data_IF_606675181842
#
_entry.id   IF_606675181842
#
_cell.length_a   1.000
_cell.length_b   1.000
_cell.length_c   1.000
_cell.angle_alpha   90.00
_cell.angle_beta   90.00
_cell.angle_gamma   90.00
#
_symmetry.space_group_name_H-M   'P 1'
#
loop_
_entity.id
_entity.type
_entity.pdbx_description
1 polymer ?
#
# COMPACT_ATOMS: atom_id res chain seq x y z
N UNK A 1 -10.70 29.36 31.62
CA UNK A 1 -10.10 28.58 31.23
C UNK A 1 -10.22 27.24 31.75
N UNK A 2 -10.59 25.97 30.83
CA UNK A 2 -10.40 24.53 31.74
C UNK A 2 -8.89 23.97 31.07
N UNK A 3 -7.89 23.58 31.83
CA UNK A 3 -6.80 23.39 31.23
C UNK A 3 -7.13 22.02 30.64
N UNK A 4 -6.48 21.26 29.45
CA UNK A 4 -6.90 20.08 29.14
C UNK A 4 -5.17 19.44 29.17
N UNK A 5 -4.75 18.04 29.92
CA UNK A 5 -3.26 18.13 30.16
C UNK A 5 -2.74 18.21 28.96
N UNK A 6 -1.81 18.79 28.35
CA UNK A 6 -0.95 18.34 27.44
C UNK A 6 0.51 17.22 27.13
N UNK A 7 0.33 16.38 26.35
CA UNK A 7 1.30 15.60 26.27
C UNK A 7 2.77 16.66 25.79
N UNK A 8 3.49 16.92 26.47
CA UNK A 8 4.25 18.07 25.83
C UNK A 8 5.44 17.47 24.90
N UNK A 9 4.72 17.07 23.81
CA UNK A 9 5.57 16.89 22.14
C UNK A 9 4.24 17.25 20.99
N UNK A 10 3.06 17.60 21.32
CA UNK A 10 1.88 17.96 20.29
C UNK A 10 1.66 19.50 20.17
N UNK A 11 2.10 20.65 19.42
CA UNK A 11 1.64 21.95 19.52
C UNK A 11 1.24 22.09 18.74
N UNK A 12 -0.43 22.13 18.79
CA UNK A 12 -1.61 22.74 18.48
C UNK A 12 -1.91 24.40 18.27
N UNK A 13 -0.85 24.86 16.66
CA UNK A 13 -1.59 25.93 17.04
C UNK A 13 -3.67 26.61 16.18
N UNK A 14 -3.59 27.32 17.68
CA UNK A 14 -5.56 27.26 17.84
C UNK A 14 -5.59 29.00 17.09
N UNK A 15 -6.09 29.27 15.60
CA UNK A 15 -6.51 30.07 15.31
C UNK A 15 -8.27 29.84 15.66
N UNK A 16 -8.41 31.53 16.23
CA UNK A 16 -9.70 31.64 16.35
C UNK A 16 -10.54 32.27 15.63
N UNK A 17 -11.44 31.52 14.95
CA UNK A 17 -12.47 32.90 13.79
C UNK A 17 -13.01 33.39 14.17
N UNK A 18 -12.83 34.63 14.34
CA UNK A 18 -13.75 36.36 15.62
C UNK A 18 -14.63 36.49 14.22
N UNK A 19 -16.16 35.44 13.79
CA UNK A 19 -16.62 35.61 12.88
C UNK A 19 -17.45 34.65 12.45
N UNK A 20 -18.71 34.21 12.96
CA UNK A 20 -20.21 33.14 12.73
C UNK A 20 -19.40 32.07 12.45
N UNK A 21 -19.73 31.07 13.88
CA UNK A 21 -19.64 29.47 14.28
C UNK A 21 -18.10 29.76 14.82
N UNK A 22 -17.79 29.17 15.81
CA UNK A 22 -16.27 29.18 16.71
C UNK A 22 -16.09 27.53 16.13
N UNK A 23 -15.49 27.49 15.01
CA UNK A 23 -14.31 26.51 14.35
C UNK A 23 -13.37 26.76 14.83
N UNK A 24 -12.81 25.62 15.65
CA UNK A 24 -10.78 25.84 16.16
C UNK A 24 -10.47 24.93 14.74
N UNK A 25 -9.33 25.53 14.02
CA UNK A 25 -8.66 24.98 13.12
C UNK A 25 -7.12 24.22 14.23
N UNK A 26 -7.29 23.16 14.61
CA UNK A 26 -6.47 22.65 15.23
C UNK A 26 -4.62 22.59 14.23
N UNK A 27 -3.74 22.98 13.47
CA UNK A 27 -2.74 22.79 13.24
C UNK A 27 -1.53 22.41 13.80
N UNK A 28 -1.47 20.68 13.59
CA UNK A 28 -0.61 20.47 14.17
C UNK A 28 1.16 20.85 13.77
N UNK A 29 1.76 21.58 14.65
CA UNK A 29 3.04 21.09 14.68
C UNK A 29 4.25 19.88 15.08
N UNK A 30 4.23 19.36 13.92
CA UNK A 30 5.13 17.76 14.10
C UNK A 30 6.69 18.54 14.00
N UNK A 31 7.63 18.36 14.62
CA UNK A 31 8.94 18.34 13.92
C UNK A 31 9.68 17.18 13.90
N UNK A 32 8.71 15.67 13.73
CA UNK A 32 8.93 14.77 12.99
C UNK A 32 9.21 14.74 11.67
N UNK A 33 10.09 14.55 11.35
CA UNK A 33 10.99 14.43 10.18
C UNK A 33 10.36 13.06 9.25
N UNK A 34 9.45 13.31 8.03
CA UNK A 34 9.40 11.79 6.93
C UNK A 34 9.91 12.52 6.35
N UNK A 35 10.47 10.52 5.52
CA UNK A 35 11.27 10.77 4.11
C UNK A 35 10.44 9.08 3.75
N UNK A 36 11.13 9.19 2.24
CA UNK A 36 10.61 7.71 1.97
C UNK A 36 11.85 8.46 0.44
N UNK A 37 12.29 6.64 0.22
CA UNK A 37 12.82 6.63 -1.33
C UNK A 37 11.19 6.29 -2.14
N UNK A 38 10.93 7.52 -2.99
CA UNK A 38 9.96 7.31 -3.79
C UNK A 38 10.13 6.35 -5.07
N UNK A 39 11.07 6.67 -5.68
CA UNK A 39 11.50 5.78 -6.50
C UNK A 39 11.39 3.94 -6.53
N UNK A 40 11.61 3.32 -5.36
CA UNK A 40 11.54 2.63 -4.66
C UNK A 40 10.45 2.09 -4.38
N UNK A 41 9.74 3.48 -3.89
CA UNK A 41 8.12 2.60 -3.85
C UNK A 41 7.41 2.61 -4.95
N UNK A 42 7.61 3.67 -6.11
CA UNK A 42 6.71 3.42 -7.22
C UNK A 42 7.52 2.59 -7.94
N UNK A 43 8.68 1.86 -8.05
CA UNK A 43 8.90 0.74 -8.71
C UNK A 43 8.09 -0.76 -7.81
N UNK A 44 8.05 -0.61 -6.78
CA UNK A 44 7.22 -1.64 -6.45
C UNK A 44 5.59 -1.73 -6.40
N UNK A 45 5.31 -0.57 -6.54
CA UNK A 45 3.85 -0.24 -7.15
C UNK A 45 3.47 -0.73 -8.35
N UNK A 46 4.76 -0.64 -9.44
CA UNK A 46 4.71 -1.20 -10.52
C UNK A 46 5.56 -2.08 -10.98
N UNK A 47 6.00 -2.83 -10.65
CA UNK A 47 6.57 -4.24 -10.72
C UNK A 47 6.06 -5.55 -10.43
N UNK A 48 5.85 -6.26 -11.14
CA UNK A 48 5.10 -7.15 -10.19
C UNK A 48 6.57 -8.51 -9.97
N UNK A 49 6.89 -9.33 -8.98
CA UNK A 49 8.01 -10.37 -8.82
C UNK A 49 7.45 -11.39 -7.87
N UNK A 50 7.31 -12.35 -9.27
CA UNK A 50 6.87 -13.50 -8.75
C UNK A 50 8.16 -14.28 -7.33
N UNK A 51 7.20 -14.89 -7.01
CA UNK A 51 8.02 -15.50 -5.61
C UNK A 51 7.49 -17.06 -4.93
N UNK A 52 8.46 -17.26 -4.23
CA UNK A 52 7.74 -18.73 -3.02
C UNK A 52 7.15 -18.74 -2.20
N UNK A 53 6.60 -17.53 -1.74
CA UNK A 53 5.62 -17.35 -0.69
C UNK A 53 4.22 -18.37 -1.73
N UNK A 54 3.84 -19.78 -0.61
CA UNK A 54 2.52 -20.09 -0.97
C UNK A 54 1.81 -20.13 -1.02
N UNK A 55 1.18 -18.78 -0.40
CA UNK A 55 -0.12 -17.52 -0.06
C UNK A 55 -0.51 -16.53 -1.05
N UNK A 56 0.68 -15.55 -1.04
CA UNK A 56 0.99 -14.61 -1.97
C UNK A 56 2.16 -14.99 -2.99
N UNK A 57 1.92 -15.81 -3.95
CA UNK A 57 3.38 -15.71 -4.72
C UNK A 57 3.59 -14.73 -5.88
N UNK A 58 2.87 -13.42 -5.69
CA UNK A 58 3.29 -12.49 -6.44
C UNK A 58 3.69 -10.87 -5.53
N UNK A 59 4.32 -10.55 -5.26
CA UNK A 59 4.67 -9.09 -4.89
C UNK A 59 4.71 -8.40 -5.60
N UNK A 60 4.63 -7.05 -5.09
CA UNK A 60 4.37 -5.72 -6.02
C UNK A 60 3.23 -5.63 -6.72
N UNK A 61 3.43 -5.19 -7.57
CA UNK A 61 2.75 -4.86 -8.82
C UNK A 61 0.92 -4.48 -8.43
N UNK A 62 0.93 -3.36 -7.90
CA UNK A 62 -0.08 -2.88 -7.14
C UNK A 62 -1.02 -1.82 -8.25
N UNK A 63 -0.65 -1.69 -9.27
CA UNK A 63 -1.10 -1.19 -10.71
C UNK A 63 -1.47 -1.90 -11.42
N UNK A 64 -2.98 -1.78 -12.08
CA UNK A 64 -3.68 -2.62 -12.64
C UNK A 64 -2.82 -2.90 -13.89
N UNK A 65 -2.53 -2.00 -14.88
CA UNK A 65 -2.10 -2.16 -15.82
C UNK A 65 -0.33 -3.21 -16.28
N UNK A 66 0.27 -2.90 -15.17
CA UNK A 66 1.27 -4.06 -14.78
C UNK A 66 1.42 -5.30 -14.22
N UNK A 67 0.34 -5.24 -13.92
CA UNK A 67 -0.40 -7.03 -13.01
C UNK A 67 -1.27 -7.53 -14.79
N UNK A 68 -1.70 -6.98 -15.44
CA UNK A 68 -2.83 -7.33 -16.27
C UNK A 68 -1.27 -8.12 -17.74
N UNK A 69 -0.34 -6.96 -17.91
CA UNK A 69 0.79 -6.97 -18.64
C UNK A 69 1.36 -8.44 -18.26
N UNK A 70 1.67 -8.76 -17.28
CA UNK A 70 2.43 -9.97 -16.22
C UNK A 70 1.43 -11.12 -16.78
N UNK A 71 0.42 -10.96 -16.01
CA UNK A 71 -0.66 -12.24 -16.53
C UNK A 71 -0.52 -12.55 -18.47
N UNK A 72 -0.60 -11.74 -18.87
CA UNK A 72 -0.40 -11.63 -20.83
C UNK A 72 1.23 -12.68 -21.05
N UNK A 73 1.82 -11.51 -20.16
CA UNK A 73 3.32 -12.22 -20.60
C UNK A 73 3.22 -14.05 -20.54
N UNK A 74 2.30 -14.64 -19.15
CA UNK A 74 2.57 -16.06 -18.97
C UNK A 74 1.83 -16.81 -20.32
N UNK A 75 1.45 -16.17 -21.46
CA UNK A 75 0.56 -16.69 -22.17
C UNK A 75 1.50 -16.19 -23.45
N UNK A 76 1.74 -17.78 -23.66
CA UNK A 76 2.41 -17.90 -25.25
C UNK A 76 0.96 -18.15 -26.42
N UNK A 77 0.90 -17.10 -27.48
CA UNK A 77 0.01 -17.15 -28.40
C UNK A 77 0.05 -17.28 -29.43
N UNK A 78 -0.12 -18.04 -30.29
CA UNK A 78 0.16 -18.64 -31.73
C UNK A 78 -1.49 -18.99 -32.44
N UNK A 79 -1.67 -18.30 -33.48
CA UNK A 79 -2.57 -18.10 -34.23
C UNK A 79 -4.03 -18.11 -33.49
N UNK A 80 -3.56 -16.86 -32.71
CA UNK A 80 -5.12 -16.39 -31.72
C UNK A 80 -5.22 -17.51 -30.83
N UNK A 81 -4.63 -18.32 -30.60
CA UNK A 81 -4.63 -19.46 -29.50
C UNK A 81 -3.44 -19.40 -28.65
N UNK A 82 -3.91 -19.79 -27.18
CA UNK A 82 -3.06 -19.82 -26.12
C UNK A 82 -2.86 -21.68 -26.29
N UNK A 83 -1.36 -21.83 -26.33
CA UNK A 83 -0.83 -23.23 -26.41
C UNK A 83 0.13 -23.56 -25.72
N UNK A 84 0.53 -22.88 -24.47
CA UNK A 84 1.04 -23.59 -23.16
C UNK A 84 0.26 -23.35 -22.09
N UNK A 85 0.52 -24.02 -20.94
CA UNK A 85 -0.09 -23.88 -19.83
C UNK A 85 0.41 -22.48 -19.42
N UNK A 86 -0.24 -21.32 -18.69
CA UNK A 86 0.44 -20.58 -17.86
C UNK A 86 0.51 -20.61 -16.53
N UNK A 87 1.83 -20.31 -15.87
CA UNK A 87 2.26 -20.56 -14.38
C UNK A 87 1.30 -19.75 -13.72
N UNK A 88 0.81 -18.25 -14.04
CA UNK A 88 -0.31 -17.62 -13.34
C UNK A 88 -1.21 -17.47 -14.09
N UNK A 89 -2.72 -17.52 -13.42
CA UNK A 89 -4.11 -16.87 -14.66
C UNK A 89 -4.87 -16.63 -13.64
N UNK A 90 -5.58 -15.85 -14.04
CA UNK A 90 -6.58 -15.11 -13.04
C UNK A 90 -7.76 -16.44 -13.01
N UNK A 91 -8.27 -15.87 -12.21
CA UNK A 91 -9.99 -16.74 -11.87
C UNK A 91 -10.81 -15.67 -11.71
N UNK A 92 -10.67 -14.83 -11.32
CA UNK A 92 -11.87 -13.72 -11.11
C UNK A 92 -11.17 -12.40 -10.77
N UNK A 93 -11.86 -11.43 -11.26
CA UNK A 93 -11.70 -9.93 -10.81
C UNK A 93 -13.02 -9.23 -10.21
N UNK A 94 -12.79 -8.70 -9.17
CA UNK A 94 -13.86 -7.60 -8.73
C UNK A 94 -13.87 -6.41 -8.33
N UNK A 95 -14.61 -5.63 -8.63
CA UNK A 95 -14.55 -4.11 -8.39
C UNK A 95 -14.87 -3.94 -7.13
N UNK A 96 -13.92 -3.27 -6.61
CA UNK A 96 -14.52 -2.76 -5.24
C UNK A 96 -14.80 -1.30 -5.35
N UNK A 97 -15.02 -0.77 -6.18
CA UNK A 97 -15.65 1.17 -6.40
C UNK A 97 -14.02 2.01 -6.37
N UNK A 98 -14.20 2.95 -6.84
CA UNK A 98 -13.40 3.98 -6.98
C UNK A 98 -12.10 3.51 -7.74
N UNK A 99 -12.21 3.23 -8.76
CA UNK A 99 -10.91 2.33 -9.63
C UNK A 99 -9.81 1.46 -8.96
N UNK A 100 -10.41 0.69 -8.08
CA UNK A 100 -9.67 -0.30 -7.03
C UNK A 100 -10.17 -1.45 -7.53
N UNK A 101 -9.56 -2.47 -7.57
CA UNK A 101 -9.94 -3.74 -7.76
C UNK A 101 -9.25 -4.94 -7.48
N UNK A 102 -9.83 -5.76 -7.09
CA UNK A 102 -9.65 -7.47 -6.07
C UNK A 102 -9.07 -8.25 -7.54
N UNK A 103 -7.94 -8.96 -7.43
CA UNK A 103 -7.93 -10.15 -8.45
C UNK A 103 -7.81 -11.34 -7.65
N UNK A 104 -8.41 -12.08 -7.83
CA UNK A 104 -7.89 -14.06 -7.57
C UNK A 104 -7.39 -14.54 -8.72
N UNK A 105 -6.21 -15.25 -8.38
CA UNK A 105 -5.70 -15.51 -9.15
C UNK A 105 -5.37 -17.02 -8.94
N UNK A 106 -4.98 -17.96 -9.68
CA UNK A 106 -3.94 -19.21 -9.64
C UNK A 106 -2.77 -19.43 -10.01
N UNK A 107 -1.53 -20.28 -9.33
CA UNK A 107 -0.38 -20.63 -9.23
C UNK A 107 -0.47 -22.06 -9.38
N UNK A 108 0.05 -22.24 -10.97
CA UNK A 108 0.06 -23.67 -11.57
C UNK A 108 1.18 -24.48 -10.22
N UNK A 109 0.92 -25.55 -9.73
CA UNK A 109 1.26 -26.36 -8.96
C UNK A 109 2.74 -26.97 -9.63
N UNK A 110 3.70 -27.21 -8.95
CA UNK A 110 5.28 -27.47 -9.20
C UNK A 110 5.19 -29.10 -8.44
N UNK A 111 4.41 -29.94 -8.91
CA UNK A 111 4.39 -31.20 -8.40
C UNK A 111 5.25 -32.32 -9.56
N UNK A 112 6.50 -32.32 -9.24
CA UNK A 112 7.26 -33.44 -9.94
C UNK A 112 7.12 -34.48 -10.64
N UNK A 113 5.95 -35.31 -9.66
CA UNK A 113 5.61 -36.57 -10.00
C UNK A 113 4.23 -36.99 -10.69
N UNK A 114 3.59 -35.82 -10.73
CA UNK A 114 2.39 -35.95 -11.17
C UNK A 114 2.27 -35.54 -12.62
N UNK A 115 1.35 -35.85 -13.72
CA UNK A 115 0.89 -34.98 -15.18
C UNK A 115 -0.13 -34.66 -15.41
N UNK A 116 -0.83 -34.22 -14.16
CA UNK A 116 -1.93 -33.75 -13.99
C UNK A 116 -1.82 -31.92 -13.79
N UNK A 117 -2.26 -31.48 -14.61
CA UNK A 117 -2.21 -29.91 -14.49
C UNK A 117 -3.09 -29.50 -13.39
N UNK A 118 -2.25 -28.87 -12.00
CA UNK A 118 -3.24 -28.64 -11.01
C UNK A 118 -2.70 -27.20 -10.84
N UNK A 119 -3.47 -26.30 -10.04
CA UNK A 119 -3.44 -24.96 -9.42
C UNK A 119 -4.10 -24.79 -8.38
N UNK A 120 -3.10 -24.43 -7.65
CA UNK A 120 -3.35 -23.59 -6.31
C UNK A 120 -4.21 -22.79 -6.46
N UNK A 121 -5.43 -23.19 -5.08
CA UNK A 121 -6.37 -22.10 -5.13
C UNK A 121 -6.71 -21.26 -3.85
N UNK A 122 -6.06 -21.83 -2.48
CA UNK A 122 -6.07 -20.88 -1.27
C UNK A 122 -4.50 -19.63 -2.11
N UNK A 123 -5.05 -19.06 -2.66
CA UNK A 123 -4.20 -17.71 -2.62
C UNK A 123 -4.38 -16.06 -2.19
N UNK A 124 -3.92 -15.89 -1.53
CA UNK A 124 -4.27 -14.36 -1.52
C UNK A 124 -4.44 -13.74 -2.48
N UNK A 125 -5.56 -13.02 -3.05
CA UNK A 125 -5.97 -11.75 -4.00
C UNK A 125 -4.96 -10.71 -3.92
N UNK A 126 -4.83 -10.15 -5.11
CA UNK A 126 -3.99 -8.82 -5.50
C UNK A 126 -5.01 -7.59 -5.11
N UNK A 127 -4.66 -6.45 -4.75
CA UNK A 127 -5.39 -5.74 -4.92
C UNK A 127 -4.75 -4.49 -5.65
N UNK A 128 -5.23 -3.72 -6.58
CA UNK A 128 -4.56 -3.03 -7.64
C UNK A 128 -5.40 -1.66 -7.69
N UNK A 129 -4.91 -0.93 -8.68
CA UNK A 129 -5.43 0.72 -8.58
C UNK A 129 -5.26 0.74 -10.03
N UNK A 130 -6.42 1.24 -10.57
CA UNK A 130 -6.42 1.60 -12.14
C UNK A 130 -5.49 3.04 -12.42
N UNK A 131 -4.27 2.90 -13.13
CA UNK A 131 -3.60 4.33 -13.28
C UNK A 131 -4.36 5.43 -13.99
N UNK A 132 -5.27 4.81 -15.06
CA UNK A 132 -6.50 6.46 -15.45
C UNK A 132 -6.81 7.55 -14.42
N UNK A 133 -7.04 6.20 -13.35
CA UNK A 133 -7.85 6.83 -12.02
C UNK A 133 -6.68 7.39 -10.99
N UNK A 134 -6.13 6.78 -10.38
CA UNK A 134 -5.14 6.80 -9.40
C UNK A 134 -3.29 6.77 -10.02
N UNK A 135 -3.02 8.45 -10.93
CA UNK A 135 -1.52 8.16 -11.05
C UNK A 135 -0.66 7.55 -9.47
N UNK A 136 0.31 6.62 -9.69
CA UNK A 136 0.64 5.74 -8.53
C UNK A 136 1.97 7.21 -8.09
N UNK A 137 2.71 7.89 -9.07
CA UNK A 137 3.60 8.70 -8.38
C UNK A 137 2.82 9.71 -7.71
N UNK A 138 1.82 10.43 -7.55
CA UNK A 138 0.92 11.21 -7.57
C UNK A 138 0.51 10.95 -6.17
N UNK A 139 -0.65 9.25 -6.09
CA UNK A 139 -0.33 8.60 -4.93
C UNK A 139 0.56 8.55 -3.68
N UNK A 140 1.71 8.25 -3.95
CA UNK A 140 2.82 8.31 -3.43
C UNK A 140 3.27 9.77 -2.92
N UNK A 141 3.31 10.23 -3.55
CA UNK A 141 3.56 12.06 -2.87
C UNK A 141 2.16 12.24 -1.51
N UNK A 142 0.71 11.96 -1.98
CA UNK A 142 -0.04 12.06 -1.21
C UNK A 142 -0.10 11.55 -0.03
N UNK A 143 0.43 9.80 0.19
CA UNK A 143 0.45 9.15 1.20
C UNK A 143 1.99 10.17 2.16
N UNK A 144 2.82 10.52 1.17
CA UNK A 144 4.15 11.13 1.95
C UNK A 144 3.51 12.41 2.84
N UNK A 145 2.80 13.34 2.20
CA UNK A 145 2.47 14.35 3.03
C UNK A 145 1.17 14.13 3.47
N UNK A 146 0.62 12.79 3.26
CA UNK A 146 -0.72 12.52 4.84
C UNK A 146 -0.12 12.43 5.81
N UNK A 147 0.82 11.03 5.88
CA UNK A 147 2.00 10.66 6.71
C UNK A 147 2.69 11.65 8.13
N UNK A 148 3.22 12.50 6.86
CA UNK A 148 3.78 13.65 7.78
C UNK A 148 3.15 14.40 8.30
N UNK A 149 1.92 14.94 8.29
CA UNK A 149 0.35 15.56 8.68
C UNK A 149 0.02 14.69 9.90
N UNK A 150 -0.29 13.41 9.60
CA UNK A 150 -0.89 12.55 10.92
C UNK A 150 -0.17 11.73 11.61
N UNK A 151 1.08 11.59 11.81
CA UNK A 151 2.11 10.69 12.12
C UNK A 151 2.65 11.54 13.67
N UNK A 152 2.30 10.61 14.79
CA UNK A 152 2.71 10.66 16.51
C UNK A 152 3.86 10.12 16.54
N UNK A 153 4.00 11.25 18.12
CA UNK A 153 5.48 10.70 18.68
C UNK A 153 5.38 9.08 19.35
N UNK A 154 3.85 8.75 19.33
CA UNK A 154 3.94 7.27 19.84
C UNK A 154 3.69 6.38 18.95
N UNK A 155 3.92 6.85 17.76
CA UNK A 155 4.20 5.95 16.10
C UNK A 155 5.48 6.00 16.49
N UNK A 156 6.13 6.81 16.44
CA UNK A 156 8.16 6.62 16.61
C UNK A 156 8.54 6.10 17.50
N UNK A 157 7.97 6.43 18.70
CA UNK A 157 7.97 5.38 19.65
C UNK A 157 8.07 3.65 19.55
N UNK A 158 6.99 3.59 18.74
CA UNK A 158 6.90 2.10 18.43
C UNK A 158 7.52 2.06 16.87
N UNK A 159 7.79 2.71 16.52
CA UNK A 159 9.03 2.11 15.53
C UNK A 159 10.33 2.45 15.77
N UNK A 160 10.58 3.09 16.76
CA UNK A 160 12.07 2.75 17.61
C UNK A 160 12.48 1.15 18.55
N UNK A 161 11.15 1.13 18.76
CA UNK A 161 11.20 -0.35 19.35
C UNK A 161 10.97 -1.41 18.64
N UNK A 162 10.27 -1.57 17.21
CA UNK A 162 10.12 -2.70 16.72
C UNK A 162 11.12 -2.42 15.97
N UNK A 163 11.65 -4.24 16.02
CA UNK A 163 12.67 -4.74 14.62
C UNK A 163 12.02 -4.64 13.23
N UNK A 164 11.35 -4.60 12.85
CA UNK A 164 10.30 -4.22 11.60
C UNK A 164 9.46 -3.67 11.41
N UNK A 165 9.15 -2.64 10.28
CA UNK A 165 8.53 -1.45 9.82
C UNK A 165 7.09 -1.88 10.41
N UNK A 166 6.83 -0.61 10.90
CA UNK A 166 5.52 -0.67 11.64
C UNK A 166 4.40 -0.49 10.84
N UNK A 167 2.99 -1.25 11.03
CA UNK A 167 2.26 -0.26 10.54
C UNK A 167 1.29 1.06 10.96
N UNK A 168 1.27 2.01 10.06
CA UNK A 168 0.51 3.23 10.02
C UNK A 168 -0.68 3.13 8.96
N UNK A 169 -2.17 2.72 9.39
CA UNK A 169 -3.37 3.04 8.61
C UNK A 169 -3.66 4.50 8.80
N UNK A 170 -3.59 5.10 6.93
CA UNK A 170 -4.26 6.25 6.69
C UNK A 170 -5.26 6.33 5.73
N UNK A 171 -5.84 7.96 5.70
CA UNK A 171 -7.17 7.54 4.31
C UNK A 171 -6.56 8.70 3.36
N UNK A 172 -6.60 8.74 2.26
CA UNK A 172 -6.20 9.54 1.19
C UNK A 172 -7.47 9.11 0.00
N UNK A 173 -8.48 10.49 -0.27
CA UNK A 173 -9.87 10.44 -1.23
C UNK A 173 -10.48 9.20 -0.94
N UNK A 174 -11.21 8.69 0.11
CA UNK A 174 -11.92 7.89 0.40
C UNK A 174 -11.01 6.43 0.31
N UNK A 175 -10.11 6.29 -0.01
CA UNK A 175 -8.97 5.06 0.33
C UNK A 175 -8.61 4.94 1.64
N UNK A 176 -8.53 3.45 2.08
CA UNK A 176 -7.86 3.02 3.21
C UNK A 176 -6.47 2.73 2.62
N UNK A 177 -5.53 3.14 3.72
CA UNK A 177 -3.82 2.66 2.93
C UNK A 177 -3.35 2.59 4.38
N UNK A 178 -2.42 1.49 4.06
CA UNK A 178 -1.62 0.87 5.52
C UNK A 178 -0.15 1.04 4.62
N UNK A 179 0.68 2.21 5.45
CA UNK A 179 1.70 2.13 5.23
C UNK A 179 2.36 1.89 6.17
N UNK A 180 3.75 1.63 5.86
CA UNK A 180 4.71 0.49 6.66
C UNK A 180 5.85 1.73 7.09
N UNK A 181 6.34 2.14 8.31
CA UNK A 181 7.15 3.15 8.69
C UNK A 181 7.85 2.47 9.68
N UNK A 182 8.99 2.86 9.66
CA UNK A 182 11.22 2.29 10.55
C UNK A 182 11.49 3.96 10.99
N UNK A 183 11.47 3.75 12.02
CA UNK A 183 12.60 4.93 12.50
C UNK A 183 13.75 4.67 12.44
N UNK A 184 14.46 5.35 12.51
CA UNK A 184 15.99 5.67 12.60
C UNK A 184 16.30 5.94 14.20
N UNK A 185 16.85 4.52 14.40
CA UNK A 185 17.16 4.74 15.76
C UNK A 185 18.45 6.27 16.57
N UNK A 186 18.43 6.49 15.66
CA UNK A 186 19.54 7.86 16.14
C UNK A 186 19.41 9.12 15.81
N UNK A 187 18.33 9.19 14.89
CA UNK A 187 17.71 10.73 14.92
C UNK A 187 15.58 10.87 15.05
N UNK A 188 15.13 9.57 15.15
CA UNK A 188 13.59 9.51 15.74
C UNK A 188 13.02 9.58 14.25
N UNK A 189 14.28 9.94 12.80
CA UNK A 189 13.32 10.20 11.97
C UNK A 189 12.58 9.29 11.15
N UNK A 190 11.69 9.45 10.68
CA UNK A 190 10.61 8.15 9.84
C UNK A 190 11.04 7.94 8.66
N UNK A 191 10.88 7.07 8.05
CA UNK A 191 11.36 6.36 6.70
C UNK A 191 9.83 5.21 6.47
N UNK A 192 9.37 6.00 5.32
CA UNK A 192 7.91 5.10 4.89
C UNK A 192 9.20 4.20 3.88
N UNK A 193 8.79 2.87 4.29
CA UNK A 193 9.41 1.61 3.16
C UNK A 193 8.67 1.51 1.81
N UNK A 194 7.49 1.66 2.73
CA UNK A 194 6.37 1.42 1.18
C UNK A 194 4.69 1.49 1.96
N UNK A 195 3.48 1.21 0.72
CA UNK A 195 2.42 0.98 1.17
C UNK A 195 1.32 0.00 0.52
N UNK A 196 0.30 -0.32 0.68
CA UNK A 196 -0.75 -0.72 -0.28
C UNK A 196 -2.14 -0.22 0.35
N UNK A 197 -2.95 -0.58 -0.30
CA UNK A 197 -4.51 -0.64 -0.30
C UNK A 197 -4.98 -1.57 0.84
N UNK A 198 -5.32 -1.01 2.35
CA UNK A 198 -5.86 -2.14 3.15
C UNK A 198 -7.65 -2.34 3.05
N UNK A 199 -7.64 -3.38 2.00
CA UNK A 199 -9.39 -3.22 1.28
C UNK A 199 -9.88 -4.36 2.57
N UNK A 200 -9.50 -4.56 3.31
CA UNK A 200 -10.27 -5.20 4.71
C UNK A 200 -11.06 -4.78 4.94
N UNK A 201 -12.29 -4.59 4.37
CA UNK A 201 -13.76 -3.99 5.78
C UNK A 201 -13.68 -4.49 6.76
#
# INVERSE_FOLDING_TARGET
MKRISENQNNIYNIELNNGMIPGYTLTRNSNIKVTADENKINSHQKTVTPGSNKKSPISGGHDLKALDDFFMSELDIQNEKVVNIPKFKIKNVKDLGNGIYEVDYLKLAEDRGSTEIRYRENLRPKTVLDPEIHNIEILTKKVLNKVQDVITQDDVDRALTSRNAVPLDISIDGMKIRTYIRANPKTGEINIENYHLDTTR
#
